data_IF_822500419686
#
_entry.id   IF_822500419686
#
_cell.length_a   1.000
_cell.length_b   1.000
_cell.length_c   1.000
_cell.angle_alpha   90.00
_cell.angle_beta   90.00
_cell.angle_gamma   90.00
#
_symmetry.space_group_name_H-M   'P 1'
#
loop_
_entity.id
_entity.type
_entity.pdbx_description
1 polymer ?
#
# COMPACT_ATOMS: atom_id res chain seq x y z
N UNK A 1 -4.03 34.89 -16.13
CA UNK A 1 -4.40 33.39 -14.77
C UNK A 1 -3.40 32.76 -15.90
N UNK A 2 -2.49 32.27 -14.57
CA UNK A 2 -0.94 31.37 -15.65
C UNK A 2 -1.20 30.03 -14.59
N UNK A 3 -2.05 28.97 -15.01
CA UNK A 3 -1.68 28.05 -14.52
C UNK A 3 -0.77 27.07 -14.22
N UNK A 4 -0.08 27.41 -13.08
CA UNK A 4 1.23 26.90 -13.21
C UNK A 4 1.09 25.26 -12.43
N UNK A 5 1.07 24.45 -13.14
CA UNK A 5 0.73 22.95 -13.38
C UNK A 5 2.32 22.32 -12.62
N UNK A 6 2.06 22.27 -11.37
CA UNK A 6 3.34 22.09 -10.90
C UNK A 6 4.26 20.49 -10.70
N UNK A 7 4.58 20.76 -11.96
CA UNK A 7 5.29 19.33 -12.56
C UNK A 7 6.89 19.00 -12.09
N UNK A 8 6.77 18.02 -11.21
CA UNK A 8 7.85 17.74 -9.94
C UNK A 8 8.69 17.37 -10.67
N UNK A 9 9.80 18.06 -11.29
CA UNK A 9 10.97 17.87 -11.59
C UNK A 9 11.84 16.65 -11.21
N UNK A 10 12.12 15.88 -12.26
CA UNK A 10 12.38 14.66 -12.21
C UNK A 10 13.61 13.98 -11.26
N UNK A 11 14.34 15.21 -10.71
CA UNK A 11 15.37 15.18 -9.62
C UNK A 11 14.83 14.98 -7.94
N UNK A 12 13.42 15.74 -8.26
CA UNK A 12 12.30 15.61 -6.90
C UNK A 12 11.40 14.59 -7.00
N UNK A 13 11.55 13.69 -7.88
CA UNK A 13 10.69 12.16 -7.72
C UNK A 13 11.15 11.23 -6.79
N UNK A 14 12.35 10.99 -6.76
CA UNK A 14 13.29 10.18 -5.49
C UNK A 14 12.48 10.73 -3.68
N UNK A 15 12.94 11.72 -3.74
CA UNK A 15 12.25 12.88 -2.71
C UNK A 15 11.28 12.68 -2.32
N UNK A 16 9.62 12.63 -3.26
CA UNK A 16 8.50 12.60 -2.97
C UNK A 16 7.83 11.54 -2.51
N UNK A 17 8.66 10.23 -3.25
CA UNK A 17 8.64 8.74 -2.66
C UNK A 17 8.96 8.55 -1.44
N UNK A 18 9.94 9.55 -0.82
CA UNK A 18 10.38 9.30 0.50
C UNK A 18 9.61 10.01 1.26
N UNK A 19 9.14 11.14 1.12
CA UNK A 19 8.05 11.98 1.81
C UNK A 19 6.77 10.95 1.83
N UNK A 20 5.73 10.54 1.06
CA UNK A 20 5.05 9.90 0.59
C UNK A 20 4.51 8.55 2.02
N UNK A 21 6.28 7.82 2.01
CA UNK A 21 6.24 6.85 2.47
C UNK A 21 6.34 7.33 3.87
N UNK A 22 7.15 8.13 3.96
CA UNK A 22 7.11 8.91 6.10
C UNK A 22 6.11 9.65 6.43
N UNK A 23 5.09 10.20 5.30
CA UNK A 23 3.74 10.20 5.81
C UNK A 23 2.67 9.22 5.95
N UNK A 24 2.96 8.27 5.31
CA UNK A 24 2.43 6.53 5.80
C UNK A 24 2.51 6.37 7.12
N UNK A 25 3.83 6.48 7.46
CA UNK A 25 4.21 5.35 8.73
C UNK A 25 4.15 6.49 9.56
N UNK A 26 3.96 7.88 9.41
CA UNK A 26 3.10 9.12 10.21
C UNK A 26 1.92 9.13 10.58
N UNK A 27 0.95 8.50 9.86
CA UNK A 27 -0.29 8.26 10.22
C UNK A 27 -0.55 6.92 11.31
N UNK A 28 0.56 5.45 11.00
CA UNK A 28 0.58 4.70 11.81
C UNK A 28 0.70 5.08 13.49
N UNK A 29 2.38 6.20 13.37
CA UNK A 29 2.32 6.52 14.71
C UNK A 29 1.16 7.78 15.06
N UNK A 30 0.27 7.91 14.38
CA UNK A 30 -0.64 8.75 14.99
C UNK A 30 -1.34 8.21 15.65
N UNK A 31 -2.28 7.19 15.20
CA UNK A 31 -2.94 5.35 15.28
C UNK A 31 -2.05 5.15 17.00
N UNK A 32 -1.17 5.28 17.19
CA UNK A 32 0.04 4.61 18.11
C UNK A 32 -0.50 5.66 19.42
N UNK A 33 -0.31 7.14 18.87
CA UNK A 33 -0.15 8.41 19.75
C UNK A 33 -1.60 8.51 20.74
N UNK A 34 -2.91 8.32 19.65
CA UNK A 34 -4.22 8.02 20.16
C UNK A 34 -4.50 6.65 20.74
N UNK A 35 -3.76 5.39 20.67
CA UNK A 35 -4.20 4.07 21.75
C UNK A 35 -2.58 3.65 21.59
N UNK A 36 -1.81 4.01 22.95
CA UNK A 36 -0.40 3.71 22.94
C UNK A 36 -0.33 2.10 23.23
N UNK A 37 -0.97 1.70 23.20
CA UNK A 37 -1.18 -0.08 23.34
C UNK A 37 -1.25 -0.67 22.38
N UNK A 38 -1.82 0.04 20.92
CA UNK A 38 -1.89 -0.52 19.74
C UNK A 38 -0.40 -1.43 19.12
N UNK A 39 0.91 -1.07 19.48
CA UNK A 39 1.80 -1.45 18.71
C UNK A 39 3.12 -1.34 19.91
N UNK A 40 3.95 -2.29 19.60
CA UNK A 40 5.13 -2.73 20.59
C UNK A 40 6.36 -1.44 19.82
N UNK A 41 6.20 -1.47 18.34
CA UNK A 41 7.28 -0.97 18.04
C UNK A 41 6.52 -0.74 16.44
N UNK A 42 7.24 0.39 15.89
CA UNK A 42 7.24 0.69 13.99
C UNK A 42 8.54 1.07 13.71
N UNK A 43 9.16 0.42 12.62
CA UNK A 43 9.79 0.40 11.60
C UNK A 43 9.70 0.84 10.16
N UNK A 44 10.78 1.68 9.72
CA UNK A 44 10.60 2.28 8.45
C UNK A 44 11.59 1.55 7.39
N UNK A 45 11.33 1.08 6.29
CA UNK A 45 12.16 0.32 5.60
C UNK A 45 12.96 -0.86 6.15
N UNK A 46 11.76 -1.78 6.90
CA UNK A 46 12.51 -2.78 7.85
C UNK A 46 13.39 -4.44 6.93
N UNK A 47 14.77 -4.03 7.37
CA UNK A 47 15.53 -5.12 6.79
C UNK A 47 15.82 -6.42 8.07
N UNK A 48 15.29 -7.02 8.45
CA UNK A 48 15.28 -8.18 9.15
C UNK A 48 14.38 -9.51 9.06
N UNK A 49 15.11 -10.73 9.12
CA UNK A 49 15.20 -12.05 8.65
C UNK A 49 13.48 -12.07 9.15
N UNK A 50 12.87 -11.37 9.89
CA UNK A 50 11.33 -11.85 10.34
C UNK A 50 10.12 -11.11 9.22
N UNK A 51 10.88 -10.19 8.81
CA UNK A 51 10.35 -8.99 7.83
C UNK A 51 10.13 -9.44 6.79
N UNK A 52 8.84 -9.59 5.65
CA UNK A 52 9.04 -10.14 4.47
C UNK A 52 9.66 -8.95 3.41
N UNK A 53 10.77 -9.07 2.37
CA UNK A 53 11.40 -8.23 1.36
C UNK A 53 10.69 -7.54 0.55
N UNK A 54 9.28 -7.80 0.69
CA UNK A 54 8.61 -6.90 -0.07
C UNK A 54 6.92 -6.60 -0.22
N UNK A 55 7.01 -6.53 1.85
CA UNK A 55 5.83 -5.51 2.61
C UNK A 55 6.85 -5.01 3.53
N UNK A 56 8.06 -4.64 3.57
CA UNK A 56 9.13 -4.42 4.54
C UNK A 56 8.92 -2.45 4.20
N UNK A 57 8.50 -1.59 3.60
CA UNK A 57 8.58 -0.22 3.42
C UNK A 57 8.17 0.48 5.33
N UNK A 58 6.90 0.32 5.84
CA UNK A 58 6.49 0.31 6.57
C UNK A 58 6.06 -1.16 7.93
N UNK A 59 6.55 -1.20 8.63
CA UNK A 59 6.32 -2.58 9.56
C UNK A 59 5.80 -1.80 10.60
N UNK A 60 4.98 -2.34 11.61
CA UNK A 60 4.58 -2.88 12.79
C UNK A 60 3.96 -3.88 13.63
N UNK A 61 4.59 -4.41 15.18
CA UNK A 61 4.12 -5.06 16.01
C UNK A 61 3.50 -4.55 16.55
N UNK A 62 2.18 -5.17 16.47
CA UNK A 62 1.00 -5.06 17.74
C UNK A 62 1.16 -5.93 19.09
N UNK A 63 0.55 -5.15 20.01
CA UNK A 63 0.43 -5.81 21.46
C UNK A 63 0.14 -7.34 21.62
N UNK A 64 -0.18 -7.93 20.72
CA UNK A 64 -0.53 -9.57 20.61
C UNK A 64 0.21 -10.29 19.57
N UNK A 65 1.44 -9.70 19.40
CA UNK A 65 2.59 -10.02 18.29
C UNK A 65 2.05 -10.23 17.34
N UNK A 66 1.42 -9.92 16.57
CA UNK A 66 0.68 -9.48 14.74
C UNK A 66 1.09 -8.98 14.24
N UNK A 67 1.76 -9.02 12.61
CA UNK A 67 2.25 -7.66 12.21
C UNK A 67 1.09 -6.74 11.17
N UNK A 68 1.81 -5.30 11.15
CA UNK A 68 1.12 -4.61 10.17
C UNK A 68 1.94 -4.64 9.34
N UNK A 69 1.90 -4.89 8.07
CA UNK A 69 2.85 -5.24 7.07
C UNK A 69 2.40 -4.04 5.76
N UNK A 70 3.06 -2.91 5.34
CA UNK A 70 2.69 -2.14 4.39
C UNK A 70 4.02 -1.92 3.33
N UNK A 71 3.97 -2.21 1.90
CA UNK A 71 4.46 -1.60 1.19
C UNK A 71 3.73 -0.37 0.30
N UNK A 72 4.75 0.59 0.49
CA UNK A 72 4.19 1.72 -0.36
C UNK A 72 4.90 1.80 -1.91
N UNK A 73 3.80 2.92 -2.57
CA UNK A 73 4.11 3.02 -3.85
C UNK A 73 3.84 4.19 -4.57
N UNK A 74 4.24 5.13 -4.71
CA UNK A 74 4.54 6.36 -5.08
C UNK A 74 4.38 6.29 -6.73
N UNK A 75 3.59 7.09 -7.06
CA UNK A 75 3.80 7.88 -8.69
C UNK A 75 3.85 9.22 -8.60
N UNK A 76 4.67 10.03 -9.65
CA UNK A 76 4.05 11.11 -10.00
C UNK A 76 3.26 10.94 -11.10
N UNK A 77 2.32 12.07 -11.30
CA UNK A 77 1.18 12.28 -12.26
C UNK A 77 0.23 11.19 -11.91
N UNK A 78 -0.21 11.00 -11.05
CA UNK A 78 -1.39 10.06 -10.73
C UNK A 78 -2.49 9.71 -11.56
N UNK A 79 -3.01 11.32 -11.98
CA UNK A 79 -4.29 11.24 -13.23
C UNK A 79 -3.75 10.88 -14.23
N UNK A 80 -2.50 10.88 -14.83
CA UNK A 80 -2.50 9.95 -16.41
C UNK A 80 -2.87 8.71 -16.21
N UNK A 81 -3.32 8.48 -17.11
CA UNK A 81 -4.17 7.23 -17.06
C UNK A 81 -2.99 5.87 -17.16
N UNK A 82 -1.95 6.20 -17.95
CA UNK A 82 -0.96 5.23 -17.98
C UNK A 82 -0.20 4.92 -16.71
N UNK A 83 -0.45 5.65 -15.82
CA UNK A 83 -0.19 5.53 -14.22
C UNK A 83 -1.52 4.88 -13.16
N UNK A 84 -2.38 4.21 -13.68
CA UNK A 84 -3.60 3.59 -13.19
C UNK A 84 -3.13 2.53 -12.38
N UNK A 85 -3.55 2.31 -10.75
CA UNK A 85 -3.60 0.99 -9.88
C UNK A 85 -4.86 0.29 -10.99
N UNK A 86 -4.07 -0.72 -11.89
CA UNK A 86 -4.27 -1.31 -13.08
C UNK A 86 -4.04 -2.65 -13.13
N UNK A 87 -4.47 -3.66 -13.54
CA UNK A 87 -4.17 -5.25 -13.80
C UNK A 87 -2.64 -5.40 -14.41
N UNK A 88 -2.45 -4.62 -15.50
CA UNK A 88 -1.34 -4.93 -16.22
C UNK A 88 0.03 -4.35 -15.48
N UNK A 89 -0.10 -3.39 -14.31
CA UNK A 89 0.77 -2.58 -13.56
C UNK A 89 1.28 -3.55 -12.35
N UNK A 90 -0.04 -4.30 -12.27
CA UNK A 90 0.23 -5.36 -10.72
C UNK A 90 1.09 -7.13 -11.25
N UNK A 91 0.75 -7.29 -12.14
CA UNK A 91 0.87 -8.43 -13.38
C UNK A 91 2.44 -8.41 -14.21
N UNK A 92 2.86 -7.10 -14.68
CA UNK A 92 3.63 -6.78 -15.22
C UNK A 92 4.95 -7.71 -14.55
N UNK A 93 5.70 -8.03 -15.42
CA UNK A 93 7.28 -9.04 -14.76
C UNK A 93 7.78 -8.78 -16.12
N UNK A 94 9.43 -9.12 -16.03
CA UNK A 94 10.49 -9.60 -16.74
C UNK A 94 10.07 -11.14 -16.97
N UNK A 95 10.21 -11.71 -18.14
CA UNK A 95 10.39 -12.80 -18.56
C UNK A 95 11.14 -14.01 -17.55
N UNK A 96 11.74 -13.76 -16.90
CA UNK A 96 12.29 -14.52 -16.17
C UNK A 96 11.86 -13.78 -14.13
N UNK A 97 11.14 -12.97 -14.35
CA UNK A 97 10.74 -12.03 -13.12
C UNK A 97 9.40 -12.47 -12.51
N UNK A 98 9.46 -11.81 -11.53
CA UNK A 98 8.27 -11.84 -10.78
C UNK A 98 7.33 -10.74 -10.81
N UNK A 99 6.31 -10.86 -11.07
CA UNK A 99 4.96 -9.42 -10.83
C UNK A 99 5.40 -8.66 -9.47
N UNK A 100 4.47 -7.52 -9.17
CA UNK A 100 4.36 -7.06 -7.61
C UNK A 100 3.41 -8.41 -6.92
N UNK A 101 2.43 -8.39 -7.75
CA UNK A 101 0.91 -9.60 -7.22
C UNK A 101 1.60 -11.03 -6.49
N UNK A 102 2.75 -11.70 -7.29
CA UNK A 102 3.19 -12.21 -6.84
C UNK A 102 4.37 -12.33 -5.34
N UNK A 103 5.25 -10.96 -5.72
CA UNK A 103 6.10 -10.54 -4.86
C UNK A 103 5.09 -10.38 -3.38
N UNK A 104 4.23 -9.85 -3.24
CA UNK A 104 3.68 -9.53 -2.26
C UNK A 104 2.75 -10.77 -1.55
N UNK A 105 2.51 -12.11 -2.73
CA UNK A 105 1.61 -12.58 -2.01
C UNK A 105 2.72 -13.75 -1.39
N UNK A 106 3.94 -13.96 -1.88
CA UNK A 106 5.30 -14.75 -1.78
C UNK A 106 5.32 -14.53 -0.45
N UNK A 107 5.49 -12.80 0.01
CA UNK A 107 5.87 -12.08 1.21
C UNK A 107 4.85 -12.86 2.05
N UNK A 108 3.88 -12.27 2.07
CA UNK A 108 2.39 -12.40 2.70
C UNK A 108 2.08 -13.78 3.67
N UNK A 109 2.63 -14.74 2.36
CA UNK A 109 2.59 -16.33 2.66
C UNK A 109 3.73 -16.66 3.88
N UNK A 110 4.96 -16.18 3.33
CA UNK A 110 6.22 -16.31 4.14
C UNK A 110 6.20 -16.34 5.32
N UNK A 111 5.58 -14.93 6.22
CA UNK A 111 4.69 -14.67 7.66
C UNK A 111 4.53 -15.43 8.32
N UNK A 112 3.32 -16.16 7.45
CA UNK A 112 2.72 -17.11 8.41
C UNK A 112 1.77 -16.18 8.37
N UNK A 113 -0.26 -16.32 7.62
CA UNK A 113 -1.51 -15.66 7.69
C UNK A 113 -1.60 -15.23 9.33
N UNK A 114 -1.65 -16.40 10.21
CA UNK A 114 -1.37 -16.00 11.49
C UNK A 114 -1.08 -15.10 12.44
N UNK A 115 -0.06 -14.60 11.69
CA UNK A 115 1.20 -13.68 12.02
C UNK A 115 0.83 -12.27 11.81
N UNK A 116 -0.24 -12.32 11.05
CA UNK A 116 -0.41 -10.98 9.74
C UNK A 116 -1.72 -10.22 10.83
N UNK A 117 -1.65 -9.25 11.42
CA UNK A 117 -2.68 -8.44 11.39
C UNK A 117 -3.43 -7.98 10.05
N UNK A 118 -2.85 -7.37 9.27
CA UNK A 118 -2.99 -6.52 8.25
C UNK A 118 -1.88 -6.34 7.48
N UNK A 119 -2.04 -6.65 5.96
CA UNK A 119 -0.87 -6.84 4.96
C UNK A 119 -1.99 -5.80 3.99
N UNK A 120 -1.07 -4.90 3.49
CA UNK A 120 -1.58 -3.48 2.37
C UNK A 120 -0.70 -2.85 1.64
N UNK A 121 -0.52 -2.82 0.18
CA UNK A 121 -0.22 -1.78 -0.21
C UNK A 121 -0.94 -0.78 -0.70
N UNK A 122 -0.27 1.04 -0.38
CA UNK A 122 -0.80 2.06 -0.22
C UNK A 122 -0.12 3.10 -0.86
N UNK A 123 -0.84 3.27 -1.89
CA UNK A 123 -0.21 3.93 -3.13
C UNK A 123 -1.11 5.62 -3.80
N UNK A 124 -1.03 6.06 -4.17
CA UNK A 124 -1.41 7.50 -4.76
C UNK A 124 -1.82 7.32 -6.25
N UNK A 125 -1.94 6.30 -6.94
CA UNK A 125 -2.07 5.59 -7.95
C UNK A 125 -4.16 5.50 -8.30
N UNK A 126 -4.63 5.81 -8.91
CA UNK A 126 -5.57 6.27 -9.26
C UNK A 126 -6.10 4.75 -9.83
N UNK A 127 -7.72 4.04 -9.40
CA UNK A 127 -7.74 2.74 -9.94
C UNK A 127 -8.43 2.46 -11.44
N UNK A 128 -8.11 2.09 -12.16
CA UNK A 128 -8.33 1.92 -13.36
C UNK A 128 -10.45 1.59 -13.14
N UNK A 129 -10.84 1.75 -14.15
CA UNK A 129 -12.26 0.96 -13.63
C UNK A 129 -12.43 -0.26 -14.09
N UNK A 130 -11.44 -0.74 -14.75
CA UNK A 130 -11.57 -2.42 -14.50
C UNK A 130 -11.04 -2.81 -13.82
N UNK A 131 -10.41 -2.25 -12.46
CA UNK A 131 -9.37 -2.75 -11.27
C UNK A 131 -11.03 -2.25 -10.34
N UNK A 132 -11.45 -1.25 -10.32
CA UNK A 132 -12.23 -0.72 -9.33
C UNK A 132 -13.58 -1.54 -8.97
N UNK A 133 -14.08 -2.09 -10.51
CA UNK A 133 -15.08 -3.32 -10.34
C UNK A 133 -14.52 -4.19 -9.65
N UNK A 134 -13.75 -4.69 -9.43
CA UNK A 134 -13.32 -5.98 -8.71
C UNK A 134 -12.56 -5.64 -6.99
N UNK A 135 -12.96 -4.28 -6.79
CA UNK A 135 -12.76 -3.85 -5.21
C UNK A 135 -13.86 -4.04 -4.50
N UNK A 136 -13.75 -4.28 -3.53
CA UNK A 136 -14.92 -3.89 -2.35
C UNK A 136 -14.41 -2.50 -1.27
N UNK A 137 -15.04 -1.84 -1.78
CA UNK A 137 -15.11 -0.52 -1.27
C UNK A 137 -14.69 -0.21 0.16
N UNK A 138 -15.29 -1.34 1.18
CA UNK A 138 -15.34 -1.04 2.80
C UNK A 138 -14.10 -2.00 3.36
N UNK A 139 -13.65 -3.19 2.20
CA UNK A 139 -12.53 -4.17 3.31
C UNK A 139 -11.52 -3.15 2.26
N UNK A 140 -11.61 -2.89 0.78
CA UNK A 140 -10.14 -2.10 0.25
C UNK A 140 -9.66 -3.75 -0.50
N UNK A 141 -10.17 -4.92 -0.42
CA UNK A 141 -10.27 -5.87 -1.09
C UNK A 141 -10.20 -6.17 -2.09
N UNK A 142 -9.73 -7.03 -2.96
CA UNK A 142 -9.95 -7.88 -4.37
C UNK A 142 -11.45 -8.80 -4.42
N UNK A 143 -12.40 -9.09 -4.46
CA UNK A 143 -13.27 -9.49 -4.85
C UNK A 143 -12.90 -10.45 -6.56
N UNK A 144 -11.97 -11.40 -6.25
CA UNK A 144 -11.46 -12.73 -7.09
C UNK A 144 -12.53 -13.07 -8.01
N UNK A 145 -14.08 -13.14 -7.44
CA UNK A 145 -15.22 -13.77 -8.68
C UNK A 145 -15.02 -12.62 -9.79
N UNK A 146 -14.94 -10.86 -9.30
CA UNK A 146 -15.35 -9.58 -9.67
C UNK A 146 -14.06 -9.64 -11.25
N UNK A 147 -13.34 -10.50 -11.11
CA UNK A 147 -12.02 -9.94 -11.45
C UNK A 147 -12.70 -10.35 -13.03
N UNK A 148 -12.40 -10.23 -14.65
CA UNK A 148 -12.18 -10.32 -16.09
C UNK A 148 -11.79 -11.74 -15.98
N UNK A 149 -12.20 -13.11 -16.59
CA UNK A 149 -11.67 -13.83 -16.44
C UNK A 149 -10.34 -14.31 -17.24
N UNK A 150 -10.37 -13.51 -17.97
CA UNK A 150 -9.09 -13.25 -18.48
C UNK A 150 -7.58 -13.19 -17.93
N UNK A 151 -7.86 -12.02 -17.01
CA UNK A 151 -7.20 -11.48 -16.13
C UNK A 151 -7.09 -12.51 -14.95
N UNK A 152 -8.04 -13.08 -14.53
CA UNK A 152 -8.16 -13.90 -13.23
C UNK A 152 -7.03 -15.07 -13.99
N UNK A 153 -7.60 -15.35 -14.85
CA UNK A 153 -6.71 -16.76 -15.28
C UNK A 153 -5.37 -16.63 -15.20
N UNK A 154 -4.63 -15.31 -15.87
CA UNK A 154 -3.21 -14.66 -15.59
C UNK A 154 -3.06 -14.90 -14.00
N UNK A 155 -3.97 -14.19 -12.95
CA UNK A 155 -3.48 -14.26 -11.58
C UNK A 155 -2.99 -15.34 -11.36
N UNK A 156 -4.30 -16.33 -11.58
CA UNK A 156 -4.12 -17.62 -11.11
C UNK A 156 -2.68 -18.49 -11.56
N UNK A 157 -1.95 -18.20 -12.79
CA UNK A 157 -1.24 -19.16 -13.29
C UNK A 157 0.20 -17.97 -12.69
N UNK A 158 0.06 -16.85 -12.35
CA UNK A 158 0.99 -16.07 -11.62
C UNK A 158 1.37 -16.46 -10.43
N UNK A 159 0.60 -16.57 -9.50
CA UNK A 159 0.22 -16.43 -8.08
C UNK A 159 0.25 -18.35 -7.81
N UNK A 160 -0.55 -19.37 -8.65
CA UNK A 160 0.34 -20.99 -8.72
C UNK A 160 -1.00 -21.30 -8.43
N UNK A 161 -1.81 -21.02 -7.75
CA UNK A 161 -3.53 -21.80 -7.55
C UNK A 161 -4.78 -21.17 -6.89
N UNK A 162 -6.02 -21.41 -7.64
CA UNK A 162 -6.93 -20.73 -7.10
C UNK A 162 -7.01 -20.51 -5.63
N UNK A 163 -7.37 -21.32 -4.89
CA UNK A 163 -6.91 -21.34 -2.98
C UNK A 163 -6.36 -20.27 -2.19
N UNK A 164 -4.58 -20.24 -2.97
CA UNK A 164 -3.84 -19.06 -2.54
C UNK A 164 -4.37 -17.85 -2.96
N UNK A 165 -4.50 -17.47 -4.31
CA UNK A 165 -5.13 -16.47 -4.85
C UNK A 165 -6.44 -15.69 -3.80
N UNK A 166 -7.27 -17.32 -4.10
CA UNK A 166 -8.46 -16.59 -3.19
C UNK A 166 -8.06 -15.70 -1.43
N UNK A 167 -7.31 -16.79 -0.83
CA UNK A 167 -6.22 -16.35 -0.29
C UNK A 167 -5.46 -15.13 0.81
N UNK A 168 -5.04 -15.02 -0.73
CA UNK A 168 -4.10 -13.57 -0.84
C UNK A 168 -5.09 -12.45 -1.21
N UNK A 169 -5.97 -12.66 -1.71
CA UNK A 169 -6.83 -11.19 -1.81
C UNK A 169 -8.17 -11.01 -0.86
N UNK A 170 -8.10 -12.17 -0.28
CA UNK A 170 -8.80 -12.28 1.35
C UNK A 170 -7.81 -11.42 2.06
N UNK A 171 -6.71 -11.50 2.25
CA UNK A 171 -5.73 -11.02 3.20
C UNK A 171 -4.88 -9.92 3.18
N UNK A 172 -5.25 -9.08 2.12
CA UNK A 172 -4.39 -8.08 1.17
C UNK A 172 -5.23 -7.01 0.71
N UNK A 173 -4.92 -5.66 1.66
CA UNK A 173 -6.06 -4.43 1.02
C UNK A 173 -4.82 -3.87 0.01
N UNK A 174 -5.68 -2.62 -1.24
CA UNK A 174 -5.15 -2.13 -1.69
C UNK A 174 -5.63 -0.99 -1.26
N UNK A 175 -4.96 -0.29 -0.47
CA UNK A 175 -5.08 1.17 0.37
C UNK A 175 -4.63 2.12 -0.93
N UNK A 176 -5.77 2.62 -1.60
CA UNK A 176 -5.56 4.03 -2.97
C UNK A 176 -5.98 5.08 -2.75
N UNK A 177 -5.68 5.90 -3.55
CA UNK A 177 -6.47 7.58 -3.89
C UNK A 177 -5.88 8.20 -2.69
N UNK A 178 -4.98 8.11 -1.66
CA UNK A 178 -4.68 9.27 -1.23
C UNK A 178 -3.94 10.31 -1.96
N UNK A 179 -4.74 11.38 -1.94
CA UNK A 179 -4.35 12.59 -2.76
C UNK A 179 -3.09 13.17 -2.93
N UNK A 180 -1.99 12.09 -3.15
CA UNK A 180 -0.50 12.67 -2.65
C UNK A 180 0.21 13.13 -1.53
N UNK A 181 1.11 13.12 -1.62
CA UNK A 181 2.22 13.79 -0.13
C UNK A 181 1.36 14.78 0.59
N UNK A 182 0.83 15.68 -0.49
CA UNK A 182 0.63 16.61 -0.05
C UNK A 182 -1.04 16.92 0.90
N UNK A 183 -2.05 16.15 0.86
CA UNK A 183 -3.13 15.75 1.33
C UNK A 183 -3.17 14.68 2.22
N UNK A 184 -1.93 13.99 2.40
CA UNK A 184 -1.82 12.95 3.44
C UNK A 184 -1.36 13.97 4.52
N UNK A 185 -0.65 14.89 4.27
CA UNK A 185 0.54 15.35 4.85
C UNK A 185 -0.95 16.57 6.23
N UNK A 186 -1.93 17.06 5.14
CA UNK A 186 -2.65 17.96 5.54
C UNK A 186 -3.80 16.78 6.83
N UNK A 187 -4.47 15.85 6.34
CA UNK A 187 -4.91 14.80 6.92
C UNK A 187 -4.32 14.55 8.49
N UNK A 188 -3.04 14.33 8.43
CA UNK A 188 -2.00 13.92 9.36
C UNK A 188 -1.97 15.32 10.35
N UNK A 189 -1.49 16.33 9.88
CA UNK A 189 -2.07 17.80 10.62
C UNK A 189 -3.28 18.12 10.92
N UNK A 190 -4.19 17.83 10.21
CA UNK A 190 -5.21 17.92 11.15
C UNK A 190 -6.08 16.94 11.91
N UNK A 191 -5.55 15.61 12.06
CA UNK A 191 -5.67 14.60 13.18
C UNK A 191 -4.78 15.20 14.74
N UNK A 192 -3.29 15.73 14.50
CA UNK A 192 -2.29 15.77 15.10
C UNK A 192 -2.65 17.56 15.80
N UNK A 193 -2.72 18.05 15.53
CA UNK A 193 -2.72 19.24 15.41
C UNK A 193 -3.84 19.72 17.07
N UNK A 194 -5.03 19.97 16.57
CA UNK A 194 -5.82 20.05 17.47
C UNK A 194 -5.98 19.03 18.97
N UNK A 195 -5.38 18.12 18.81
CA UNK A 195 -5.47 17.35 20.20
C UNK A 195 -4.42 16.90 20.81
N UNK A 196 -2.92 17.16 20.15
CA UNK A 196 -2.13 16.76 20.83
C UNK A 196 -0.55 17.84 20.35
N UNK A 197 -0.75 19.35 20.31
CA UNK A 197 0.09 20.19 20.04
C UNK A 197 -1.05 21.17 19.31
N UNK A 198 -0.06 22.35 18.94
CA UNK A 198 -0.76 23.34 18.06
C UNK A 198 0.59 23.76 16.84
N UNK A 199 -0.02 24.77 16.19
CA UNK A 199 1.13 25.10 15.29
C UNK A 199 2.49 25.71 15.54
N UNK A 200 2.46 25.62 17.03
CA UNK A 200 3.40 26.62 17.79
C UNK A 200 4.61 25.58 17.70
N UNK A 201 4.32 24.15 18.02
CA UNK A 201 4.68 22.95 18.70
C UNK A 201 4.55 23.07 20.05
#
# INVERSE_FOLDING_TARGET
MTDTSNRIKRSAIPLSGYVYQNLVGLNLLCDWLEDPALYEWVQFEADHDEVPQWLDDVVAQRWDSTFVLLQVKFTVDADDPSNALAWPWLLAHKPAGRSLLQKWSDSLFGVGLDRVHSAAVITNRVPSREFEVSMDASTRRVRLCSVDPTIRAEILRQIGSSDRAETFFDHFEFRHSYQGAQALERTLVDRLVPRHTDRSG
#
